data_IF_053202249686
#
_entry.id   IF_053202249686
#
_cell.length_a   1.000
_cell.length_b   1.000
_cell.length_c   1.000
_cell.angle_alpha   90.00
_cell.angle_beta   90.00
_cell.angle_gamma   90.00
#
_symmetry.space_group_name_H-M   'P 1'
#
loop_
_entity.id
_entity.type
_entity.pdbx_description
1 polymer ?
#
# COMPACT_ATOMS: atom_id res chain seq x y z
N UNK A 1 -52.21 -10.28 26.32
CA UNK A 1 -51.31 -10.55 27.47
C UNK A 1 -50.45 -11.52 27.35
N UNK A 2 -49.55 -11.25 28.42
CA UNK A 2 -48.30 -11.58 28.29
C UNK A 2 -46.78 -11.66 27.02
N UNK A 3 -46.23 -10.38 27.33
CA UNK A 3 -44.48 -10.23 26.97
C UNK A 3 -43.95 -11.55 27.59
N UNK A 4 -42.89 -11.91 26.32
CA UNK A 4 -42.17 -13.05 26.74
C UNK A 4 -40.78 -12.37 26.17
N UNK A 5 -40.01 -11.64 27.22
CA UNK A 5 -38.70 -11.45 26.46
C UNK A 5 -37.81 -12.16 26.79
N UNK A 6 -36.75 -12.07 25.19
CA UNK A 6 -35.45 -12.96 24.60
C UNK A 6 -34.44 -12.34 25.38
N UNK A 7 -33.68 -13.12 26.10
CA UNK A 7 -32.16 -12.55 26.45
C UNK A 7 -31.08 -12.69 25.52
N UNK A 8 -30.82 -11.31 25.21
CA UNK A 8 -29.54 -11.16 24.45
C UNK A 8 -28.67 -12.37 24.74
N UNK A 9 -28.25 -12.49 23.28
CA UNK A 9 -26.51 -13.43 23.71
C UNK A 9 -25.69 -12.38 23.74
N UNK A 10 -24.76 -12.68 24.82
CA UNK A 10 -23.39 -12.34 24.99
C UNK A 10 -22.48 -12.93 24.05
N UNK A 11 -21.77 -11.90 23.36
CA UNK A 11 -20.67 -12.33 22.69
C UNK A 11 -19.86 -12.84 23.11
N UNK A 12 -19.60 -14.70 22.79
CA UNK A 12 -18.24 -15.11 23.08
C UNK A 12 -17.05 -14.50 22.63
N UNK A 13 -15.90 -14.04 23.67
CA UNK A 13 -14.77 -13.78 23.25
C UNK A 13 -13.89 -14.94 22.41
N UNK A 14 -13.26 -14.89 21.36
CA UNK A 14 -12.55 -15.14 20.67
C UNK A 14 -11.27 -15.51 21.47
N UNK A 15 -10.36 -16.91 21.44
CA UNK A 15 -9.51 -17.17 22.38
C UNK A 15 -8.57 -17.67 21.44
N UNK A 16 -7.01 -16.07 21.54
CA UNK A 16 -6.24 -16.52 20.93
C UNK A 16 -5.27 -16.97 21.46
N UNK A 17 -4.14 -18.56 20.80
CA UNK A 17 -3.51 -18.96 21.95
C UNK A 17 -2.13 -18.69 21.50
N UNK A 18 -1.45 -18.16 21.93
CA UNK A 18 0.03 -17.73 21.50
C UNK A 18 0.59 -18.62 22.60
N UNK A 19 1.68 -19.41 21.72
CA UNK A 19 2.75 -20.32 22.63
C UNK A 19 3.89 -19.61 22.57
N UNK A 20 4.22 -19.61 23.83
CA UNK A 20 5.22 -18.68 24.22
C UNK A 20 6.48 -18.90 23.96
N UNK A 21 7.54 -17.87 23.89
CA UNK A 21 8.90 -18.31 23.43
C UNK A 21 9.91 -17.53 24.56
N UNK A 22 10.66 -18.14 25.04
CA UNK A 22 11.62 -18.04 25.92
C UNK A 22 13.09 -18.56 24.81
N UNK A 23 13.68 -17.13 24.86
CA UNK A 23 14.84 -16.78 24.42
C UNK A 23 15.81 -15.56 24.54
N UNK A 24 16.66 -15.78 25.63
CA UNK A 24 17.54 -14.39 26.27
C UNK A 24 18.63 -13.98 25.21
N UNK A 25 18.38 -12.78 24.94
CA UNK A 25 19.63 -12.30 24.47
C UNK A 25 19.63 -11.02 25.13
N UNK A 26 20.98 -10.45 25.93
CA UNK A 26 20.87 -9.01 26.00
C UNK A 26 21.98 -8.59 25.56
N UNK A 27 21.62 -7.73 25.05
CA UNK A 27 23.15 -6.40 24.36
C UNK A 27 22.50 -5.27 24.74
N UNK A 28 23.51 -4.12 25.30
CA UNK A 28 23.37 -2.77 25.47
C UNK A 28 23.51 -2.04 24.40
N UNK A 29 23.02 -1.13 24.28
CA UNK A 29 23.63 0.49 23.63
C UNK A 29 23.65 0.68 22.17
N UNK A 30 22.66 1.57 21.99
CA UNK A 30 23.24 2.95 20.80
C UNK A 30 23.14 1.99 19.65
N UNK A 31 21.93 2.38 19.03
CA UNK A 31 21.70 3.32 17.94
C UNK A 31 21.88 3.21 16.52
N UNK A 32 22.41 2.37 16.13
CA UNK A 32 21.87 2.02 14.57
C UNK A 32 21.25 0.96 13.89
N UNK A 33 19.88 0.59 13.38
CA UNK A 33 19.89 -0.55 13.32
C UNK A 33 20.24 -0.56 11.84
N UNK A 34 21.24 -1.71 12.10
CA UNK A 34 21.62 -2.90 10.33
C UNK A 34 20.54 -4.05 10.65
N UNK A 35 20.18 -4.18 9.57
CA UNK A 35 19.41 -5.39 9.53
C UNK A 35 20.54 -6.01 8.67
N UNK A 36 21.42 -7.51 9.13
CA UNK A 36 21.85 -8.15 8.69
C UNK A 36 21.16 -9.29 7.77
N UNK A 37 21.72 -9.80 6.72
CA UNK A 37 20.84 -10.57 5.81
C UNK A 37 22.04 -11.81 5.71
N UNK A 38 21.97 -13.06 5.82
CA UNK A 38 22.18 -14.33 6.11
C UNK A 38 23.10 -14.33 5.00
N UNK A 39 24.68 -15.35 5.36
CA UNK A 39 25.40 -15.33 5.07
C UNK A 39 25.63 -16.56 3.59
N UNK A 40 26.01 -16.31 2.68
CA UNK A 40 26.29 -17.50 1.74
C UNK A 40 27.90 -17.36 1.13
N UNK A 41 28.46 -18.54 1.35
CA UNK A 41 29.89 -18.67 1.28
C UNK A 41 30.89 -18.24 0.70
N UNK A 42 31.50 -17.19 0.74
CA UNK A 42 32.44 -16.87 0.22
C UNK A 42 34.05 -17.15 -0.38
N UNK A 43 33.94 -17.27 -1.79
CA UNK A 43 35.28 -17.41 -2.97
C UNK A 43 35.76 -16.32 -2.60
N UNK A 44 37.20 -16.74 -1.89
CA UNK A 44 38.40 -15.42 -1.72
C UNK A 44 38.77 -14.59 -3.40
N UNK A 45 38.97 -13.21 -3.04
CA UNK A 45 39.68 -12.39 -3.88
C UNK A 45 38.72 -11.27 -4.92
N UNK A 46 38.13 -10.71 -4.26
CA UNK A 46 37.97 -9.32 -4.43
C UNK A 46 37.49 -8.36 -3.30
N UNK A 47 38.06 -7.23 -3.01
CA UNK A 47 37.32 -6.25 -1.94
C UNK A 47 36.52 -6.21 -2.33
N UNK A 48 35.35 -6.05 -0.77
CA UNK A 48 34.44 -6.06 -0.68
C UNK A 48 33.33 -4.84 -1.01
N UNK A 49 32.81 -5.03 -2.09
CA UNK A 49 31.70 -4.14 -2.49
C UNK A 49 31.13 -3.83 -1.19
N UNK A 50 30.75 -2.76 -0.41
CA UNK A 50 29.80 -2.24 0.52
C UNK A 50 28.62 -3.22 0.24
N UNK A 51 28.08 -3.89 1.03
CA UNK A 51 26.90 -4.24 0.36
C UNK A 51 25.76 -2.81 0.42
N UNK A 52 24.88 -3.06 -0.24
CA UNK A 52 23.59 -1.89 -0.26
C UNK A 52 23.06 -1.96 1.17
N UNK A 53 23.22 -1.03 1.44
CA UNK A 53 22.76 -0.81 3.03
C UNK A 53 21.36 0.11 2.89
N UNK A 54 20.14 -0.93 3.96
CA UNK A 54 19.12 0.24 4.01
C UNK A 54 19.03 1.04 5.28
N UNK A 55 18.97 1.97 5.27
CA UNK A 55 18.31 3.37 5.63
C UNK A 55 17.22 3.74 5.90
N UNK A 56 16.54 4.24 6.71
CA UNK A 56 15.39 4.77 7.13
C UNK A 56 15.34 6.13 7.98
N UNK A 57 15.19 6.99 7.89
CA UNK A 57 15.16 8.37 8.79
C UNK A 57 13.97 8.79 8.41
N UNK A 58 13.46 9.95 9.69
CA UNK A 58 12.09 10.58 9.38
C UNK A 58 12.34 11.75 10.06
N UNK A 59 11.49 12.60 9.55
CA UNK A 59 11.97 14.06 9.95
C UNK A 59 11.91 14.03 12.03
N UNK A 60 12.37 15.26 12.27
CA UNK A 60 12.57 15.14 13.56
C UNK A 60 11.34 14.71 14.81
N UNK A 61 10.17 15.53 14.11
CA UNK A 61 8.69 15.30 15.20
C UNK A 61 7.94 14.49 14.12
N UNK A 62 8.24 13.14 13.34
CA UNK A 62 7.71 12.64 12.48
C UNK A 62 6.76 11.34 13.66
N UNK A 63 7.83 10.79 14.52
CA UNK A 63 6.82 10.01 15.99
C UNK A 63 5.78 10.27 16.57
N UNK A 64 6.00 11.62 16.84
CA UNK A 64 5.16 12.70 17.90
C UNK A 64 4.19 12.88 16.95
N UNK A 65 4.14 13.23 15.67
CA UNK A 65 3.30 13.35 14.67
C UNK A 65 2.26 12.00 14.33
N UNK A 66 2.78 10.84 14.68
CA UNK A 66 2.17 9.54 14.28
C UNK A 66 1.66 9.41 15.37
N UNK A 67 1.88 9.73 16.95
CA UNK A 67 1.13 9.21 18.11
C UNK A 67 0.65 10.70 18.50
N UNK A 68 0.51 11.45 18.44
CA UNK A 68 -0.68 12.90 18.31
C UNK A 68 -2.05 11.87 17.54
N UNK A 69 -1.78 11.85 16.22
CA UNK A 69 -2.70 11.10 15.03
C UNK A 69 -3.45 9.88 15.53
N UNK A 70 -2.58 8.84 16.61
CA UNK A 70 -2.97 7.76 17.03
C UNK A 70 -2.85 6.80 15.62
N UNK A 71 -1.70 6.80 14.93
CA UNK A 71 -1.85 6.01 13.71
C UNK A 71 -0.30 5.24 12.89
N UNK A 72 0.18 4.67 12.76
CA UNK A 72 1.14 3.71 12.55
C UNK A 72 1.44 3.54 11.05
N UNK A 73 1.71 3.51 10.27
CA UNK A 73 1.80 3.84 8.77
C UNK A 73 2.13 2.16 8.07
N UNK A 74 1.46 1.68 7.02
CA UNK A 74 2.01 0.60 6.26
C UNK A 74 2.31 0.82 4.41
N UNK A 75 3.46 0.27 4.25
CA UNK A 75 3.78 0.41 2.52
C UNK A 75 4.67 -0.45 2.09
N UNK A 76 4.33 -0.85 0.97
CA UNK A 76 5.18 -2.23 0.53
C UNK A 76 5.70 -1.81 -0.53
N UNK A 77 6.75 -2.27 -1.14
CA UNK A 77 8.15 -1.65 -2.30
C UNK A 77 7.51 -2.85 -3.68
N UNK A 78 8.13 -2.89 -4.29
CA UNK A 78 7.52 -3.39 -5.72
C UNK A 78 9.23 -4.12 -6.00
N UNK A 79 9.90 -3.88 -6.38
CA UNK A 79 11.55 -4.69 -6.46
C UNK A 79 11.54 -5.92 -5.16
N UNK A 80 12.43 -5.21 -4.13
CA UNK A 80 12.17 -5.84 -2.98
C UNK A 80 11.31 -6.33 -2.53
N UNK A 81 10.18 -6.39 -2.73
CA UNK A 81 8.99 -7.64 -2.46
C UNK A 81 9.12 -7.18 -0.96
N UNK A 82 9.39 -6.24 -0.50
CA UNK A 82 9.01 -6.08 1.18
C UNK A 82 7.45 -5.17 1.86
N UNK A 83 7.24 -5.91 2.49
CA UNK A 83 6.18 -4.80 2.97
C UNK A 83 7.26 -4.33 4.55
N UNK A 84 6.81 -2.94 4.46
CA UNK A 84 6.91 -2.16 6.19
C UNK A 84 6.11 -1.90 6.80
N UNK A 85 5.82 -2.25 8.07
CA UNK A 85 5.38 -1.52 8.87
C UNK A 85 6.19 -0.16 9.85
N UNK A 86 5.13 0.80 9.66
CA UNK A 86 6.13 1.82 10.45
C UNK A 86 5.44 2.46 11.65
N UNK A 87 5.77 2.31 12.87
CA UNK A 87 5.48 2.94 14.33
C UNK A 87 6.20 3.18 15.32
N UNK A 88 5.69 3.68 16.72
CA UNK A 88 6.36 4.12 17.72
C UNK A 88 6.71 3.33 18.74
N UNK A 89 8.28 3.34 18.95
CA UNK A 89 9.07 2.59 20.35
C UNK A 89 8.75 3.37 21.38
N UNK A 90 8.99 3.02 22.64
CA UNK A 90 9.30 3.54 23.90
C UNK A 90 10.35 4.91 23.58
N UNK A 91 10.03 5.87 24.46
CA UNK A 91 11.07 7.40 24.30
C UNK A 91 11.20 7.23 22.62
N UNK A 92 9.98 7.73 21.78
CA UNK A 92 9.78 8.74 20.96
C UNK A 92 10.35 8.16 19.52
N UNK A 93 10.85 6.89 19.77
CA UNK A 93 11.77 6.19 18.63
C UNK A 93 10.97 5.63 17.35
N UNK A 94 11.48 5.61 16.18
CA UNK A 94 11.01 5.31 15.11
C UNK A 94 11.13 3.72 15.22
N UNK A 95 9.50 2.84 15.58
CA UNK A 95 9.64 1.67 14.68
C UNK A 95 9.94 0.73 13.43
N UNK A 96 10.88 0.23 12.67
CA UNK A 96 10.60 -0.29 11.76
C UNK A 96 10.44 -1.56 11.60
N UNK A 97 9.41 -2.12 11.13
CA UNK A 97 9.09 -3.50 11.08
C UNK A 97 8.97 -4.22 9.48
N UNK A 98 10.02 -5.20 8.96
CA UNK A 98 9.63 -5.68 7.61
C UNK A 98 9.59 -7.35 7.46
N UNK A 99 8.83 -7.60 6.59
CA UNK A 99 8.49 -9.22 5.79
C UNK A 99 8.89 -8.78 4.29
N UNK A 100 9.19 -9.85 3.73
CA UNK A 100 9.58 -10.52 2.57
C UNK A 100 8.56 -11.10 1.87
N UNK A 101 7.78 -10.79 1.11
CA UNK A 101 7.04 -11.16 0.03
C UNK A 101 7.32 -11.69 -1.90
N UNK A 102 6.94 -12.09 -2.61
CA UNK A 102 7.25 -11.83 -3.80
C UNK A 102 6.58 -10.52 -4.52
N UNK A 103 6.98 -9.62 -4.82
CA UNK A 103 6.87 -8.69 -5.67
C UNK A 103 5.54 -8.03 -4.65
N UNK A 104 5.64 -7.51 -3.84
CA UNK A 104 4.54 -6.83 -3.00
C UNK A 104 3.89 -5.48 -3.85
N UNK A 105 2.09 -5.40 -3.96
CA UNK A 105 1.96 -4.22 -4.40
C UNK A 105 0.56 -3.82 -3.59
N UNK A 106 -0.51 -3.40 -4.39
CA UNK A 106 -1.80 -2.91 -3.91
C UNK A 106 -2.03 -3.44 -2.16
N UNK A 107 -1.78 -3.08 -0.86
CA UNK A 107 -2.05 -3.02 -0.35
C UNK A 107 -2.99 -2.10 0.49
N UNK A 108 -4.36 -3.01 0.99
CA UNK A 108 -5.37 -2.60 1.91
C UNK A 108 -5.65 -2.51 3.29
N UNK A 109 -5.65 -1.63 4.44
CA UNK A 109 -6.29 -2.05 5.07
C UNK A 109 -7.75 -1.93 5.40
N UNK A 110 -8.70 -2.73 6.28
CA UNK A 110 -9.80 -2.88 6.38
C UNK A 110 -10.30 -3.02 7.62
N UNK A 111 -11.50 -3.23 8.26
CA UNK A 111 -12.01 -3.01 9.91
C UNK A 111 -11.14 -2.76 10.58
N UNK A 112 -10.93 -1.27 10.52
CA UNK A 112 -10.56 -0.92 11.59
C UNK A 112 -8.75 -1.11 11.59
N UNK A 113 -8.11 -1.48 10.85
CA UNK A 113 -6.58 -1.83 10.71
C UNK A 113 -6.48 -3.70 11.44
N UNK A 114 -7.89 -3.80 11.23
CA UNK A 114 -7.76 -5.44 11.95
C UNK A 114 -7.45 -6.44 10.96
N UNK A 115 -7.76 -6.39 9.54
CA UNK A 115 -7.17 -7.08 8.59
C UNK A 115 -6.67 -6.35 7.26
N UNK A 116 -5.50 -7.06 6.96
CA UNK A 116 -5.05 -5.95 5.64
C UNK A 116 -5.07 -7.47 4.82
N UNK A 117 -5.05 -6.37 3.22
CA UNK A 117 -5.48 -7.63 1.91
C UNK A 117 -4.43 -7.06 0.91
N UNK A 118 -2.93 -7.37 0.67
CA UNK A 118 -1.91 -7.40 0.00
C UNK A 118 -1.59 -7.95 -1.10
N UNK A 119 -1.90 -7.30 -2.41
CA UNK A 119 -1.15 -8.16 -3.33
C UNK A 119 0.12 -8.60 -3.51
N UNK A 120 0.86 -10.16 -4.48
CA UNK A 120 1.65 -10.58 -4.54
C UNK A 120 2.48 -10.96 -5.79
N UNK A 121 2.96 -11.34 -6.49
CA UNK A 121 3.65 -11.81 -7.87
C UNK A 121 2.07 -12.17 -8.40
N UNK A 122 1.57 -13.43 -7.89
CA UNK A 122 0.53 -13.81 -8.42
C UNK A 122 -0.22 -14.52 -7.12
N UNK A 123 -0.35 -13.90 -6.23
CA UNK A 123 -1.69 -14.49 -4.97
C UNK A 123 -1.88 -12.63 -3.98
N UNK A 124 -3.00 -12.90 -3.90
CA UNK A 124 -3.87 -11.99 -2.94
C UNK A 124 -3.46 -12.97 -1.69
N UNK A 125 -3.28 -11.80 -0.44
CA UNK A 125 -3.01 -12.51 0.81
C UNK A 125 -3.61 -11.36 1.83
N UNK A 126 -4.69 -12.42 2.23
CA UNK A 126 -5.57 -11.73 3.86
C UNK A 126 -4.83 -12.18 5.07
N UNK A 127 -4.50 -10.86 5.78
CA UNK A 127 -3.54 -11.29 7.03
C UNK A 127 -4.74 -10.81 8.27
N UNK A 128 -4.60 -11.23 9.58
CA UNK A 128 -5.39 -11.07 10.91
C UNK A 128 -4.85 -10.71 11.78
N UNK A 129 -5.15 -9.10 12.31
CA UNK A 129 -4.50 -9.56 13.56
C UNK A 129 -4.84 -10.15 14.65
N UNK A 130 -3.84 -10.97 15.14
CA UNK A 130 -4.23 -11.80 16.14
C UNK A 130 -3.89 -11.39 17.68
N UNK A 131 -3.97 -10.06 17.98
CA UNK A 131 -4.12 -9.82 19.06
C UNK A 131 -5.36 -8.86 19.70
N UNK A 132 -5.86 -9.63 21.16
CA UNK A 132 -7.25 -8.92 21.38
C UNK A 132 -6.97 -7.44 21.88
N UNK A 133 -7.74 -6.90 22.13
CA UNK A 133 -7.57 -5.59 22.49
C UNK A 133 -6.81 -5.12 23.88
N UNK A 134 -5.78 -4.61 23.67
CA UNK A 134 -4.80 -3.91 24.73
C UNK A 134 -3.70 -5.54 25.27
N UNK A 135 -3.82 -6.50 24.53
CA UNK A 135 -2.73 -7.23 24.23
C UNK A 135 -1.63 -6.87 23.73
N UNK A 136 -0.35 -7.02 23.68
CA UNK A 136 0.71 -7.09 23.13
C UNK A 136 1.54 -8.29 22.75
N UNK A 137 2.97 -8.69 22.14
CA UNK A 137 3.45 -9.64 21.71
C UNK A 137 4.60 -8.72 21.28
N UNK A 138 5.70 -9.08 22.19
CA UNK A 138 7.35 -8.64 22.47
C UNK A 138 7.31 -7.14 21.93
N UNK A 139 6.43 -6.53 22.46
CA UNK A 139 5.62 -4.97 22.69
C UNK A 139 5.07 -4.44 21.30
N UNK A 140 4.54 -5.43 20.60
CA UNK A 140 3.95 -5.09 19.56
C UNK A 140 2.77 -5.20 19.87
N UNK A 141 1.65 -4.19 19.67
CA UNK A 141 0.08 -4.03 19.46
C UNK A 141 -0.52 -4.50 18.46
N UNK A 142 0.21 -4.96 17.31
CA UNK A 142 -0.48 -5.63 16.51
C UNK A 142 -0.09 -6.67 15.82
N UNK A 143 -0.25 -8.26 15.88
CA UNK A 143 0.35 -8.97 15.15
C UNK A 143 -0.35 -9.59 13.73
N UNK A 144 0.31 -9.33 12.51
CA UNK A 144 -0.93 -9.65 11.56
C UNK A 144 -0.02 -11.33 11.03
N UNK A 145 -1.28 -11.86 11.05
CA UNK A 145 -1.06 -13.45 10.65
C UNK A 145 -1.73 -13.69 9.76
N UNK A 146 -0.41 -14.46 8.45
CA UNK A 146 -1.89 -14.64 7.05
C UNK A 146 -2.55 -15.99 7.31
N UNK A 147 -4.02 -15.54 7.17
CA UNK A 147 -4.92 -16.77 6.95
C UNK A 147 -5.24 -16.81 5.64
N UNK A 148 -5.49 -16.20 4.90
CA UNK A 148 -6.08 -16.70 3.31
C UNK A 148 -4.55 -16.39 2.14
N UNK A 149 -4.70 -17.05 1.45
CA UNK A 149 -3.28 -17.46 0.25
C UNK A 149 -4.37 -17.30 -1.04
N UNK A 150 -5.24 -16.79 -2.02
CA UNK A 150 -6.12 -16.91 -3.01
C UNK A 150 -4.71 -16.64 -4.34
N UNK A 151 -4.98 -17.51 -5.06
CA UNK A 151 -3.90 -17.50 -6.30
C UNK A 151 -4.72 -16.79 -7.47
N UNK A 152 -4.39 -16.11 -7.97
CA UNK A 152 -4.60 -15.41 -9.17
C UNK A 152 -3.55 -15.95 -10.32
N UNK A 153 -2.08 -16.12 -10.51
CA UNK A 153 -1.49 -16.01 -11.44
C UNK A 153 -1.36 -14.41 -11.52
N UNK A 154 -0.07 -14.70 -12.20
CA UNK A 154 0.09 -13.23 -12.78
C UNK A 154 -0.54 -12.49 -13.36
N UNK A 155 -1.01 -11.83 -13.38
CA UNK A 155 -1.95 -10.39 -13.48
C UNK A 155 -1.87 -9.31 -13.31
N UNK A 156 -0.54 -8.52 -12.33
CA UNK A 156 -0.18 -7.53 -11.90
C UNK A 156 -1.31 -6.83 -11.47
N UNK A 157 -1.31 -7.52 -10.13
CA UNK A 157 -2.61 -6.44 -9.16
C UNK A 157 -1.98 -5.29 -8.73
N UNK A 158 -2.40 -3.44 -9.23
CA UNK A 158 -1.86 -2.81 -8.97
C UNK A 158 -2.21 -2.13 -7.43
N UNK A 159 -3.91 -2.42 -7.54
CA UNK A 159 -4.61 -1.65 -6.27
C UNK A 159 -5.62 -3.08 -5.64
N UNK A 160 -6.11 -2.44 -4.71
CA UNK A 160 -7.18 -3.50 -3.45
C UNK A 160 -7.82 -2.85 -2.73
N UNK A 161 -8.75 -2.93 -3.10
CA UNK A 161 -9.86 -2.55 -1.69
C UNK A 161 -11.20 -3.92 -1.07
N UNK A 162 -11.69 -3.57 -0.23
CA UNK A 162 -12.66 -4.07 0.29
C UNK A 162 -14.13 -3.54 -0.09
N UNK A 163 -15.00 -3.72 -0.44
CA UNK A 163 -16.81 -3.28 -0.61
C UNK A 163 -17.12 -3.30 0.60
N UNK A 164 -18.03 -2.42 1.11
CA UNK A 164 -19.17 -2.46 2.11
C UNK A 164 -19.80 -4.20 2.48
N UNK A 165 -19.94 -4.61 1.15
CA UNK A 165 -20.28 -6.13 1.63
C UNK A 165 -19.67 -7.18 1.82
N UNK A 166 -17.81 -6.42 2.33
CA UNK A 166 -17.11 -7.67 2.11
C UNK A 166 -16.30 -7.64 0.84
N UNK A 167 -17.00 -7.78 0.05
CA UNK A 167 -16.33 -8.28 -1.11
C UNK A 167 -14.77 -7.65 -1.56
N UNK A 168 -13.63 -8.40 -1.64
CA UNK A 168 -12.33 -7.83 -2.03
C UNK A 168 -12.32 -7.74 -3.81
N UNK A 169 -12.29 -6.13 -4.03
CA UNK A 169 -12.05 -5.91 -5.57
C UNK A 169 -10.57 -5.25 -5.82
N UNK A 170 -9.81 -5.82 -7.00
CA UNK A 170 -8.76 -5.33 -6.83
C UNK A 170 -8.74 -4.69 -9.08
N UNK A 171 -7.59 -4.16 -8.94
CA UNK A 171 -7.54 -4.03 -9.90
C UNK A 171 -6.34 -4.96 -10.97
N UNK A 172 -6.56 -5.39 -11.87
CA UNK A 172 -6.18 -6.40 -12.82
C UNK A 172 -5.54 -5.60 -14.17
N UNK A 173 -4.61 -5.33 -13.76
CA UNK A 173 -3.98 -4.39 -14.85
C UNK A 173 -3.48 -5.03 -16.09
N UNK A 174 -3.01 -6.11 -16.24
CA UNK A 174 -2.92 -6.93 -17.40
C UNK A 174 -3.63 -7.14 -18.39
N UNK A 175 -5.41 -7.19 -17.75
CA UNK A 175 -6.52 -7.46 -18.29
C UNK A 175 -7.38 -6.13 -18.84
N UNK A 176 -7.05 -5.21 -17.82
CA UNK A 176 -7.13 -3.85 -17.72
C UNK A 176 -9.11 -3.49 -17.59
N UNK A 177 -9.09 -4.33 -16.03
CA UNK A 177 -10.49 -4.39 -15.26
C UNK A 177 -10.35 -4.17 -13.77
N UNK A 178 -11.36 -4.34 -13.40
CA UNK A 178 -11.66 -4.66 -12.26
C UNK A 178 -12.23 -5.85 -11.82
N UNK A 179 -11.64 -6.35 -11.15
CA UNK A 179 -11.96 -8.29 -10.86
C UNK A 179 -12.15 -8.55 -9.33
N UNK A 180 -12.56 -9.51 -9.26
CA UNK A 180 -12.68 -10.13 -7.66
C UNK A 180 -12.17 -11.40 -7.32
N UNK A 181 -12.13 -12.42 -6.45
CA UNK A 181 -11.51 -13.73 -6.63
C UNK A 181 -12.97 -14.51 -6.96
N UNK A 182 -12.30 -15.74 -7.51
CA UNK A 182 -13.12 -16.54 -8.10
C UNK A 182 -13.07 -18.30 -6.99
N UNK A 183 -14.17 -18.88 -6.51
CA UNK A 183 -13.68 -20.12 -6.39
C UNK A 183 -12.95 -21.20 -6.86
N UNK A 184 -12.92 -21.04 -8.24
CA UNK A 184 -13.12 -22.14 -9.26
C UNK A 184 -12.22 -20.97 -10.88
N UNK A 185 -11.56 -20.15 -10.54
CA UNK A 185 -11.10 -19.39 -11.76
C UNK A 185 -9.68 -18.57 -11.14
N UNK A 186 -9.15 -18.29 -11.72
CA UNK A 186 -7.98 -17.17 -11.17
C UNK A 186 -8.62 -16.01 -10.35
N UNK A 187 -9.71 -14.89 -11.34
CA UNK A 187 -10.61 -14.31 -11.38
C UNK A 187 -11.86 -14.13 -11.75
N UNK A 188 -12.43 -13.03 -11.14
CA UNK A 188 -13.84 -13.15 -12.23
C UNK A 188 -13.72 -10.94 -12.52
N UNK A 189 -14.11 -11.10 -13.51
CA UNK A 189 -14.13 -9.60 -13.53
C UNK A 189 -15.31 -8.85 -13.39
N UNK A 190 -15.39 -7.65 -12.72
CA UNK A 190 -16.41 -7.05 -12.41
C UNK A 190 -16.96 -5.56 -13.32
N UNK A 191 -15.70 -5.47 -14.09
CA UNK A 191 -16.22 -4.15 -14.84
C UNK A 191 -14.63 -3.91 -15.51
N UNK A 192 -15.23 -2.98 -16.81
CA UNK A 192 -13.28 -2.82 -17.54
C UNK A 192 -13.95 -1.20 -18.17
N UNK A 193 -12.79 -0.66 -18.42
CA UNK A 193 -13.29 0.37 -19.23
C UNK A 193 -14.27 0.57 -20.76
N UNK A 194 -14.88 1.34 -21.05
CA UNK A 194 -15.66 1.40 -22.11
C UNK A 194 -14.67 1.34 -23.45
N UNK A 195 -13.19 2.12 -23.17
CA UNK A 195 -12.39 1.60 -24.28
C UNK A 195 -11.90 0.57 -24.54
N UNK A 196 -11.92 -0.42 -23.59
CA UNK A 196 -11.29 -1.74 -23.45
C UNK A 196 -12.26 -2.79 -24.33
N UNK A 197 -12.24 -3.00 -26.03
CA UNK A 197 -13.07 -4.02 -26.61
C UNK A 197 -13.24 -5.28 -25.91
N UNK A 198 -11.96 -5.65 -25.31
CA UNK A 198 -12.37 -7.67 -24.82
C UNK A 198 -11.28 -7.50 -23.97
N UNK A 199 -11.05 -8.47 -22.86
CA UNK A 199 -10.11 -9.16 -21.75
C UNK A 199 -9.35 -10.08 -22.56
N UNK A 200 -8.14 -9.47 -22.62
CA UNK A 200 -6.80 -9.87 -23.03
C UNK A 200 -5.61 -9.36 -22.08
N UNK A 201 -4.82 -10.49 -22.06
CA UNK A 201 -3.66 -10.46 -21.28
C UNK A 201 -2.26 -9.63 -22.00
N UNK A 202 -2.60 -8.51 -21.99
CA UNK A 202 -1.90 -7.49 -23.01
C UNK A 202 -1.58 -6.11 -22.34
N UNK A 203 -2.14 -5.94 -21.02
CA UNK A 203 -1.60 -4.77 -20.45
C UNK A 203 -2.02 -3.38 -21.51
N UNK A 204 -3.52 -3.13 -21.68
CA UNK A 204 -3.68 -2.25 -22.89
C UNK A 204 -3.97 -0.80 -22.68
N UNK A 205 -4.63 -0.65 -21.38
CA UNK A 205 -4.72 0.85 -20.75
C UNK A 205 -3.83 1.11 -19.77
N UNK A 206 -3.18 0.28 -19.27
CA UNK A 206 -2.33 0.32 -17.49
C UNK A 206 -3.12 0.58 -16.72
N UNK A 207 -4.44 -0.19 -16.61
CA UNK A 207 -5.78 0.41 -15.38
C UNK A 207 -4.81 0.35 -14.22
N UNK A 208 -4.60 1.43 -13.57
CA UNK A 208 -3.64 1.14 -12.42
C UNK A 208 -4.22 1.65 -10.73
N UNK A 209 -5.34 2.22 -10.50
CA UNK A 209 -5.75 2.51 -8.92
C UNK A 209 -7.21 2.32 -9.50
N UNK A 210 -8.02 2.42 -8.07
CA UNK A 210 -9.48 2.76 -8.05
C UNK A 210 -9.69 3.38 -6.39
N UNK A 211 -10.22 4.66 -6.95
CA UNK A 211 -11.10 4.95 -5.70
C UNK A 211 -12.39 4.60 -5.16
N UNK A 212 -12.90 4.06 -3.84
CA UNK A 212 -13.74 3.81 -2.87
C UNK A 212 -14.96 5.12 -3.03
N UNK A 213 -15.85 4.69 -3.09
CA UNK A 213 -17.19 5.73 -2.97
C UNK A 213 -18.39 5.18 -2.12
N UNK A 214 -18.78 5.59 -0.91
CA UNK A 214 -20.14 4.49 -0.20
C UNK A 214 -19.95 3.33 -0.05
N UNK A 215 -18.20 2.53 -0.03
CA UNK A 215 -18.53 1.53 0.13
C UNK A 215 -18.19 0.31 -1.27
N UNK A 216 -17.89 1.56 -2.34
CA UNK A 216 -18.15 0.62 -3.87
C UNK A 216 -16.85 1.41 -4.84
N UNK A 217 -16.37 0.72 -5.67
CA UNK A 217 -15.21 1.34 -6.50
C UNK A 217 -16.34 2.11 -7.64
N UNK A 218 -15.90 3.33 -7.26
CA UNK A 218 -16.32 4.91 -8.35
C UNK A 218 -15.61 5.00 -9.09
N UNK A 219 -14.32 5.72 -9.15
CA UNK A 219 -13.48 5.81 -10.20
C UNK A 219 -11.90 5.08 -10.04
N UNK A 220 -11.79 4.80 -11.61
CA UNK A 220 -10.43 4.11 -11.65
C UNK A 220 -9.05 5.11 -12.60
N UNK A 221 -8.36 4.72 -12.19
CA UNK A 221 -6.90 5.82 -13.55
C UNK A 221 -6.48 4.92 -14.16
N UNK A 222 -6.60 5.28 -15.31
CA UNK A 222 -5.93 4.50 -16.28
C UNK A 222 -4.65 5.36 -17.03
N UNK A 223 -3.46 4.90 -17.60
CA UNK A 223 -2.10 5.53 -17.79
C UNK A 223 -3.02 6.16 -19.30
N UNK A 224 -4.07 5.44 -19.91
CA UNK A 224 -4.72 6.01 -21.33
C UNK A 224 -5.40 5.03 -21.81
N UNK A 225 -6.53 5.57 -22.55
CA UNK A 225 -7.33 4.72 -23.42
C UNK A 225 -6.94 4.10 -24.48
N UNK A 226 -5.54 3.50 -24.25
CA UNK A 226 -5.51 2.58 -25.25
C UNK A 226 -5.80 1.42 -25.35
N UNK A 227 -6.41 0.77 -26.18
CA UNK A 227 -7.02 -0.85 -26.99
C UNK A 227 -6.20 -1.94 -27.74
N UNK A 228 -5.09 -1.25 -27.41
CA UNK A 228 -3.66 -2.48 -28.24
C UNK A 228 -2.74 -2.38 -27.28
N UNK A 229 -2.03 -4.04 -27.33
CA UNK A 229 -1.27 -4.88 -26.36
C UNK A 229 0.14 -2.95 -26.21
N UNK A 230 0.40 -3.45 -24.70
CA UNK A 230 1.36 -2.28 -24.41
C UNK A 230 1.31 -0.82 -25.02
N UNK A 231 0.11 -0.34 -25.63
CA UNK A 231 -0.42 0.82 -25.90
C UNK A 231 -0.20 1.80 -25.04
N UNK A 232 -0.56 1.80 -23.86
CA UNK A 232 -0.24 3.22 -23.09
C UNK A 232 1.49 3.34 -23.25
N UNK A 233 2.03 2.39 -23.55
CA UNK A 233 3.97 2.86 -22.76
C UNK A 233 4.20 4.26 -23.88
N UNK A 234 3.83 4.35 -24.76
CA UNK A 234 3.40 5.77 -26.30
C UNK A 234 3.07 6.95 -25.68
N UNK A 235 2.21 6.95 -24.76
CA UNK A 235 0.86 8.10 -23.99
C UNK A 235 1.03 8.37 -22.46
N UNK A 236 2.30 7.91 -22.33
CA UNK A 236 2.97 8.25 -20.51
C UNK A 236 2.43 9.38 -20.08
N UNK A 237 2.92 10.46 -21.20
CA UNK A 237 2.75 11.96 -20.65
C UNK A 237 2.07 12.43 -20.43
N UNK A 238 0.63 12.41 -21.46
CA UNK A 238 -0.48 12.82 -21.09
C UNK A 238 -2.09 12.08 -21.80
N UNK A 239 -1.45 10.81 -21.52
CA UNK A 239 -2.51 10.31 -22.01
C UNK A 239 -3.55 9.67 -20.94
N UNK A 240 -2.80 9.92 -19.88
CA UNK A 240 -3.75 9.27 -18.42
C UNK A 240 -5.01 9.99 -18.32
N UNK A 241 -6.15 9.23 -17.72
CA UNK A 241 -7.43 9.61 -17.78
C UNK A 241 -7.96 8.90 -16.21
N UNK A 242 -9.67 9.68 -15.51
CA UNK A 242 -9.90 8.78 -14.81
C UNK A 242 -11.29 8.69 -15.44
N UNK A 243 -11.82 7.37 -14.72
CA UNK A 243 -13.30 6.91 -15.64
C UNK A 243 -13.95 6.75 -14.33
N UNK A 244 -15.33 6.97 -14.26
CA UNK A 244 -16.17 6.79 -13.44
C UNK A 244 -16.89 5.37 -13.64
N UNK A 245 -17.07 4.66 -12.82
CA UNK A 245 -17.13 3.04 -12.78
C UNK A 245 -18.58 3.04 -12.99
N UNK A 246 -19.68 3.33 -12.47
CA UNK A 246 -20.89 3.55 -12.62
C UNK A 246 -21.34 4.33 -13.76
N UNK A 247 -21.14 5.46 -14.07
CA UNK A 247 -21.70 6.15 -15.51
C UNK A 247 -20.78 5.58 -17.20
N UNK A 248 -19.26 5.00 -16.57
CA UNK A 248 -18.56 4.86 -17.90
C UNK A 248 -18.13 6.04 -18.42
N UNK A 249 -18.24 6.98 -17.98
CA UNK A 249 -17.53 8.34 -18.21
C UNK A 249 -16.40 8.78 -18.04
N UNK A 250 -15.42 9.33 -18.85
CA UNK A 250 -14.49 10.07 -18.83
C UNK A 250 -14.18 11.15 -18.29
N UNK A 251 -14.35 11.49 -16.85
CA UNK A 251 -14.11 12.51 -15.97
C UNK A 251 -13.48 13.94 -16.09
N UNK A 252 -11.99 12.86 -16.43
CA UNK A 252 -10.40 13.98 -16.40
C UNK A 252 -9.72 13.06 -17.24
N UNK A 253 -9.00 13.91 -18.50
CA UNK A 253 -7.73 13.65 -19.01
C UNK A 253 -6.94 14.09 -19.12
N UNK A 254 -5.07 13.70 -20.09
CA UNK A 254 -4.17 14.77 -20.13
C UNK A 254 -3.68 14.36 -18.40
N UNK A 255 -3.98 13.13 -17.96
CA UNK A 255 -2.80 13.32 -16.74
C UNK A 255 -1.56 12.34 -17.27
N UNK A 256 -0.25 12.74 -16.77
CA UNK A 256 0.81 12.07 -17.06
C UNK A 256 1.04 10.43 -16.08
N UNK A 257 0.88 9.28 -16.33
CA UNK A 257 1.04 8.31 -15.56
C UNK A 257 -0.10 8.96 -13.74
N UNK A 258 -1.47 8.99 -13.88
CA UNK A 258 -2.15 8.89 -13.10
C UNK A 258 -1.87 7.85 -12.27
N UNK A 259 -1.78 7.61 -10.60
CA UNK A 259 -1.83 6.76 -9.64
C UNK A 259 -3.02 6.81 -8.41
N UNK A 260 -2.62 5.98 -8.01
CA UNK A 260 -3.45 6.00 -6.25
C UNK A 260 -4.87 7.26 -5.92
N UNK A 261 -5.70 6.73 -7.02
CA UNK A 261 -7.17 7.65 -6.87
C UNK A 261 -7.66 7.61 -5.71
N UNK A 262 -8.06 8.28 -4.65
CA UNK A 262 -8.54 8.03 -3.37
C UNK A 262 -9.36 9.01 -3.00
N UNK A 263 -10.70 8.46 -2.90
CA UNK A 263 -11.96 9.75 -2.00
C UNK A 263 -11.75 9.98 -1.01
N UNK A 264 -11.86 11.08 -0.58
CA UNK A 264 -11.48 11.26 0.75
C UNK A 264 -12.12 12.90 0.89
N UNK A 265 -12.72 13.10 2.29
CA UNK A 265 -12.83 14.68 2.21
C UNK A 265 -13.75 15.26 1.80
N UNK A 266 -14.73 14.66 0.42
CA UNK A 266 -15.65 15.15 -0.64
C UNK A 266 -14.87 15.50 -1.76
N UNK A 267 -13.51 14.93 -1.71
CA UNK A 267 -12.66 15.37 -2.87
C UNK A 267 -11.75 14.21 -3.39
N UNK A 268 -11.96 14.14 -4.57
CA UNK A 268 -11.23 12.71 -5.26
C UNK A 268 -9.79 13.06 -5.31
N UNK A 269 -8.85 12.53 -4.90
CA UNK A 269 -7.19 12.65 -5.07
C UNK A 269 -6.77 11.89 -5.43
N UNK A 270 -5.45 12.33 -6.09
CA UNK A 270 -5.15 11.30 -7.67
C UNK A 270 -3.14 12.51 -7.52
N UNK A 271 -2.50 11.10 -7.59
CA UNK A 271 -1.07 11.52 -8.01
C UNK A 271 -0.77 11.58 -9.61
N UNK A 272 -0.93 12.68 -10.02
CA UNK A 272 -0.31 13.05 -11.10
C UNK A 272 1.43 12.60 -11.49
N UNK A 273 1.80 11.69 -11.27
CA UNK A 273 2.98 10.51 -10.89
C UNK A 273 3.93 10.97 -12.30
N UNK A 274 3.65 11.08 -13.17
CA UNK A 274 4.37 11.49 -14.45
C UNK A 274 4.90 13.00 -14.24
N UNK A 275 4.29 14.22 -14.07
CA UNK A 275 4.39 15.29 -13.40
C UNK A 275 4.83 15.45 -12.01
N UNK A 276 4.94 14.68 -11.03
CA UNK A 276 5.29 14.49 -9.47
C UNK A 276 4.59 15.12 -8.79
N UNK A 277 3.28 15.73 -9.44
CA UNK A 277 2.60 16.26 -8.14
C UNK A 277 1.13 15.41 -7.90
N UNK A 278 0.80 15.61 -6.21
CA UNK A 278 -0.29 15.39 -5.56
C UNK A 278 -1.33 16.04 -5.60
N UNK A 279 -2.82 16.16 -6.45
CA UNK A 279 -3.75 17.00 -6.10
C UNK A 279 -5.02 16.42 -6.32
N UNK A 280 -6.25 16.87 -6.78
CA UNK A 280 -7.22 16.73 -6.58
C UNK A 280 -7.90 16.62 -8.08
N UNK A 281 -9.35 16.29 -8.62
CA UNK A 281 -10.09 16.32 -9.43
C UNK A 281 -11.13 17.26 -9.01
N UNK A 282 -10.76 18.61 -10.11
CA UNK A 282 -11.87 19.16 -9.94
C UNK A 282 -13.09 19.06 -10.88
N UNK A 283 -14.38 18.56 -10.54
CA UNK A 283 -15.29 18.01 -11.56
C UNK A 283 -16.01 18.76 -12.28
N UNK A 284 -16.19 20.17 -11.54
CA UNK A 284 -16.85 21.10 -12.42
C UNK A 284 -16.09 21.87 -13.71
N UNK A 285 -14.89 21.73 -13.30
CA UNK A 285 -13.79 22.59 -14.54
C UNK A 285 -12.99 21.31 -15.00
N UNK A 286 -13.52 20.02 -15.13
CA UNK A 286 -12.80 18.24 -15.50
C UNK A 286 -11.20 18.48 -15.22
N UNK A 287 -10.88 19.04 -14.87
CA UNK A 287 -9.27 19.45 -14.64
C UNK A 287 -8.60 18.57 -13.27
N UNK A 288 -7.29 18.60 -13.08
CA UNK A 288 -6.77 18.40 -12.18
C UNK A 288 -6.02 19.15 -11.55
N UNK A 289 -6.50 19.68 -10.23
CA UNK A 289 -5.71 20.87 -9.68
C UNK A 289 -4.34 20.39 -8.76
N UNK A 290 -3.21 20.91 -8.90
CA UNK A 290 -2.22 20.36 -8.24
C UNK A 290 -2.12 21.17 -6.99
N UNK A 291 -2.11 20.17 -6.27
CA UNK A 291 -1.87 20.92 -4.06
C UNK A 291 0.27 21.24 -4.46
N UNK A 292 0.66 20.24 -4.36
CA UNK A 292 1.93 20.14 -3.66
C UNK A 292 3.12 19.01 -4.85
N UNK A 293 4.19 19.57 -5.34
CA UNK A 293 5.42 19.21 -5.95
C UNK A 293 5.94 18.13 -5.02
N UNK A 294 5.63 16.71 -5.18
CA UNK A 294 6.56 15.87 -4.40
C UNK A 294 7.96 15.37 -5.21
N UNK A 295 9.11 15.18 -4.70
CA UNK A 295 10.28 15.42 -5.78
C UNK A 295 10.78 13.72 -5.76
N UNK A 296 9.66 13.16 -6.70
CA UNK A 296 10.03 11.27 -6.82
C UNK A 296 9.19 11.15 -7.26
N UNK A 297 9.04 9.80 -8.04
CA UNK A 297 7.78 9.53 -8.85
C UNK A 297 6.95 8.27 -7.92
N UNK A 298 5.82 9.31 -7.84
CA UNK A 298 4.60 9.03 -6.81
C UNK A 298 3.61 7.62 -6.65
N UNK A 299 3.40 6.79 -6.13
CA UNK A 299 2.83 5.57 -5.86
C UNK A 299 2.24 5.17 -4.41
N UNK A 300 0.91 5.29 -4.08
CA UNK A 300 0.63 5.01 -2.70
C UNK A 300 -0.03 6.36 -2.11
N UNK A 301 -0.99 6.16 -1.59
CA UNK A 301 -1.80 7.18 -1.11
C UNK A 301 -2.66 6.78 0.15
N UNK A 302 -2.56 7.42 0.78
CA UNK A 302 -3.78 7.35 2.54
C UNK A 302 -3.96 8.18 2.97
N UNK A 303 -4.77 8.60 3.70
CA UNK A 303 -5.28 10.16 4.68
C UNK A 303 -5.78 9.71 6.12
N UNK A 304 -5.32 10.75 6.64
CA UNK A 304 -5.75 10.50 8.34
C UNK A 304 -5.57 11.89 8.43
N UNK A 305 -7.31 12.58 9.59
CA UNK A 305 -7.36 13.67 9.70
C UNK A 305 -7.41 14.43 8.67
N UNK A 306 -6.57 15.65 8.52
CA UNK A 306 -6.27 16.87 7.68
C UNK A 306 -5.04 16.16 6.81
N UNK A 307 -4.56 15.23 6.76
CA UNK A 307 -3.37 14.68 6.51
C UNK A 307 -3.29 13.73 4.66
N UNK A 308 -2.44 13.76 4.37
CA UNK A 308 -2.27 13.00 3.45
C UNK A 308 -0.88 11.96 3.34
N UNK A 309 -0.65 10.86 2.87
CA UNK A 309 0.45 10.04 3.48
C UNK A 309 0.52 9.51 1.78
N UNK A 310 1.48 9.99 1.05
CA UNK A 310 2.13 9.96 -0.19
C UNK A 310 3.51 9.28 -0.21
N UNK A 311 3.62 8.18 -1.19
CA UNK A 311 4.82 7.22 -1.01
C UNK A 311 5.86 7.91 -2.24
N UNK A 312 6.24 8.35 -2.22
CA UNK A 312 7.68 8.25 -3.58
C UNK A 312 8.59 7.24 -3.91
N UNK A 313 9.16 7.33 -4.94
CA UNK A 313 10.00 6.59 -5.56
C UNK A 313 10.96 7.05 -6.34
N UNK A 314 12.64 6.36 -6.39
CA UNK A 314 13.47 7.30 -7.34
C UNK A 314 12.92 6.69 -8.48
N UNK A 315 13.10 7.46 -9.86
CA UNK A 315 12.65 7.32 -11.24
C UNK A 315 14.14 6.28 -11.52
N UNK A 316 13.70 5.04 -12.24
CA UNK A 316 14.63 4.14 -12.64
C UNK A 316 14.97 4.60 -13.89
N UNK A 317 16.39 4.48 -13.81
CA UNK A 317 16.51 4.76 -15.84
C UNK A 317 16.15 3.60 -16.58
N UNK A 318 14.80 3.44 -16.80
CA UNK A 318 14.38 2.51 -17.68
C UNK A 318 13.28 3.25 -18.85
N UNK A 319 13.30 2.47 -20.06
CA UNK A 319 12.08 2.76 -20.31
C UNK A 319 10.40 3.63 -20.12
N UNK A 320 10.16 2.86 -18.75
CA UNK A 320 8.80 3.28 -18.62
C UNK A 320 8.84 4.49 -17.38
N UNK A 321 10.07 5.16 -16.74
CA UNK A 321 9.96 6.33 -16.04
C UNK A 321 11.23 7.47 -16.88
N UNK A 322 11.60 7.20 -17.89
CA UNK A 322 12.32 7.95 -18.28
C UNK A 322 11.25 9.19 -19.27
N UNK A 323 12.03 10.29 -19.53
CA UNK A 323 11.43 11.64 -20.35
C UNK A 323 10.13 11.54 -19.88
N UNK A 324 10.13 11.46 -18.65
CA UNK A 324 8.57 12.22 -18.15
C UNK A 324 8.55 13.63 -17.35
N UNK A 325 8.07 14.80 -17.54
CA UNK A 325 7.73 16.10 -16.99
C UNK A 325 8.58 15.73 -15.66
N UNK A 326 7.94 14.97 -14.56
CA UNK A 326 8.73 14.83 -13.50
C UNK A 326 9.94 15.17 -13.67
N UNK A 327 11.17 14.60 -14.26
CA UNK A 327 12.79 14.78 -14.33
C UNK A 327 12.88 16.24 -14.79
N UNK A 328 11.92 16.92 -15.62
CA UNK A 328 11.98 18.45 -16.33
C UNK A 328 11.94 19.47 -14.71
N UNK A 329 11.41 19.30 -13.75
CA UNK A 329 10.44 19.71 -12.38
C UNK A 329 11.71 19.49 -11.46
N UNK A 330 12.29 18.40 -11.40
CA UNK A 330 13.34 17.85 -10.38
C UNK A 330 14.43 18.86 -10.90
N UNK A 331 15.20 18.91 -12.07
CA UNK A 331 16.15 19.74 -12.86
C UNK A 331 15.79 21.27 -12.23
N UNK A 332 14.54 21.45 -12.46
CA UNK A 332 14.09 23.01 -12.59
C UNK A 332 14.17 23.20 -11.25
N UNK A 333 14.15 22.57 -10.02
CA UNK A 333 13.74 22.85 -8.46
C UNK A 333 15.23 22.69 -8.08
N UNK A 334 16.62 22.40 -8.52
CA UNK A 334 17.27 21.46 -8.16
C UNK A 334 17.27 20.70 -7.55
N UNK A 335 16.12 19.48 -7.54
CA UNK A 335 15.71 18.72 -6.55
C UNK A 335 16.52 17.39 -6.99
N UNK A 336 16.64 16.47 -6.01
CA UNK A 336 16.64 15.04 -6.53
C UNK A 336 15.56 14.13 -5.70
N UNK A 337 15.78 13.32 -6.92
CA UNK A 337 14.40 12.42 -6.70
C UNK A 337 14.79 11.37 -5.17
N UNK A 338 13.68 11.41 -4.42
CA UNK A 338 13.26 10.50 -3.24
C UNK A 338 12.65 9.25 -3.23
N UNK A 339 13.08 8.64 -2.35
CA UNK A 339 12.53 7.29 -1.81
C UNK A 339 11.99 7.42 -0.52
N UNK A 340 10.38 7.17 -0.23
CA UNK A 340 9.85 6.98 1.07
C UNK A 340 8.45 7.89 1.22
N UNK A 341 8.27 8.33 2.16
CA UNK A 341 6.85 8.70 2.68
C UNK A 341 7.09 10.33 2.69
N UNK A 342 5.81 11.10 2.07
CA UNK A 342 5.74 12.82 2.58
C UNK A 342 3.87 12.70 3.53
N UNK A 343 4.19 13.62 3.86
CA UNK A 343 3.03 14.05 5.07
C UNK A 343 3.02 15.28 4.66
N UNK A 344 1.53 15.37 4.32
CA UNK A 344 1.51 16.66 3.34
C UNK A 344 -0.10 17.34 4.41
N UNK A 345 -0.28 18.53 4.99
CA UNK A 345 -1.35 18.80 5.40
C UNK A 345 -2.28 19.49 4.11
N UNK A 346 -3.45 18.76 4.21
CA UNK A 346 -4.36 19.20 3.00
C UNK A 346 -5.18 21.29 3.56
N UNK A 347 -4.47 21.24 4.09
CA UNK A 347 -5.13 23.13 4.38
C UNK A 347 -4.26 23.93 3.76
N UNK A 348 -3.13 23.41 4.06
CA UNK A 348 -1.99 24.64 3.51
C UNK A 348 -1.45 24.02 2.02
N UNK A 349 -1.04 22.41 1.60
CA UNK A 349 -0.61 22.21 0.98
C UNK A 349 1.31 21.81 0.98
N UNK A 350 1.13 22.19 2.60
CA UNK A 350 2.90 21.89 2.81
C UNK A 350 3.21 20.29 3.42
N UNK A 351 4.33 19.59 3.17
CA UNK A 351 5.04 18.66 3.23
C UNK A 351 5.19 18.91 4.89
N UNK A 352 4.56 18.59 5.82
CA UNK A 352 5.35 18.86 7.25
C UNK A 352 5.91 17.79 8.09
N UNK A 353 5.97 16.47 7.27
CA UNK A 353 6.44 15.34 7.57
C UNK A 353 7.51 14.49 6.62
N UNK A 354 8.40 13.87 6.96
CA UNK A 354 8.66 12.75 5.66
C UNK A 354 9.38 11.88 6.54
N UNK A 355 9.12 10.13 5.83
CA UNK A 355 10.34 9.34 6.17
C UNK A 355 11.14 8.64 4.81
N UNK A 356 12.28 8.88 5.06
CA UNK A 356 13.11 8.89 3.72
C UNK A 356 14.00 7.59 3.84
N UNK A 357 13.64 6.52 2.75
CA UNK A 357 14.61 5.63 2.55
C UNK A 357 15.72 5.54 1.88
N UNK A 358 17.01 5.08 2.40
CA UNK A 358 18.23 4.69 1.10
C UNK A 358 18.49 3.42 1.29
N UNK A 359 19.41 3.40 0.01
CA UNK A 359 20.32 1.89 -0.47
C UNK A 359 19.83 0.76 -0.97
N UNK A 360 18.92 -0.89 -0.45
CA UNK A 360 18.25 -1.11 -1.66
C UNK A 360 17.10 -0.99 -2.01
N UNK A 361 16.44 -0.66 -1.54
CA UNK A 361 14.93 0.27 -1.58
C UNK A 361 14.90 1.41 -2.50
N UNK A 362 14.07 1.54 -3.74
CA UNK A 362 14.37 2.49 -4.54
C UNK A 362 12.69 2.56 -4.76
N UNK A 363 11.92 2.04 -4.72
CA UNK A 363 10.33 1.92 -4.92
C UNK A 363 9.64 1.51 -4.04
N UNK A 364 8.70 2.35 -3.70
CA UNK A 364 7.68 2.13 -2.79
C UNK A 364 6.15 2.06 -4.23
N UNK A 365 5.18 1.08 -3.31
CA UNK A 365 4.38 1.04 -4.61
C UNK A 365 2.93 1.37 -3.85
N UNK A 366 2.72 1.01 -2.23
CA UNK A 366 1.36 1.37 -1.96
C UNK A 366 1.40 1.56 -0.46
N UNK A 367 0.51 2.51 0.35
CA UNK A 367 0.89 3.35 1.40
C UNK A 367 -0.89 2.80 1.92
N UNK A 368 -0.39 2.40 3.55
CA UNK A 368 -1.43 2.65 3.92
C UNK A 368 -1.59 3.37 5.50
N UNK A 369 -2.61 3.98 6.46
CA UNK A 369 -2.72 3.83 7.49
C UNK A 369 -3.50 3.02 8.09
N UNK A 370 -3.12 2.82 9.51
CA UNK A 370 -2.92 2.01 11.00
C UNK A 370 -3.76 2.56 11.99
N UNK A 371 -4.78 3.14 11.54
CA UNK A 371 -5.64 3.80 12.97
C UNK A 371 -5.71 2.93 14.01
N UNK A 372 -5.42 3.76 15.25
CA UNK A 372 -5.16 3.20 16.74
C UNK A 372 -3.80 2.14 17.01
N UNK A 373 -3.43 2.21 16.02
CA UNK A 373 -2.10 1.38 15.97
C UNK A 373 -0.75 1.98 16.50
N UNK A 374 -0.24 1.27 17.19
CA UNK A 374 1.30 2.27 17.63
C UNK A 374 2.37 1.57 17.34
N UNK A 375 3.07 0.36 17.40
CA UNK A 375 3.95 -0.84 16.92
C UNK A 375 3.02 -2.29 16.32
N UNK A 376 2.88 -2.18 15.02
CA UNK A 376 2.53 -3.13 13.92
C UNK A 376 3.33 -4.11 13.90
N UNK A 377 3.60 -5.49 13.79
CA UNK A 377 4.32 -6.51 13.55
C UNK A 377 3.59 -7.13 12.34
N UNK A 378 3.76 -8.33 11.86
CA UNK A 378 3.38 -9.11 10.64
C UNK A 378 4.46 -10.50 11.11
N UNK A 379 3.80 -11.64 10.49
CA UNK A 379 4.61 -12.78 9.98
C UNK A 379 4.43 -12.79 8.55
N UNK A 380 5.74 -13.81 8.20
CA UNK A 380 6.11 -14.06 6.79
C UNK A 380 6.03 -15.74 6.69
N UNK A 381 6.24 -15.84 5.44
CA UNK A 381 6.67 -17.20 5.02
C UNK A 381 8.05 -17.75 5.20
N UNK A 382 8.84 -16.69 5.21
CA UNK A 382 10.54 -16.89 5.07
C UNK A 382 11.37 -17.22 6.54
N UNK A 383 10.54 -17.10 7.78
CA UNK A 383 11.06 -17.58 9.42
C UNK A 383 9.80 -18.71 9.73
N UNK A 384 10.72 -19.24 10.74
CA UNK A 384 9.49 -20.59 11.71
C UNK A 384 8.41 -19.70 12.13
N UNK A 385 8.33 -18.37 12.18
CA UNK A 385 7.09 -17.89 13.04
C UNK A 385 6.03 -18.22 12.54
N UNK A 386 5.79 -18.63 11.00
CA UNK A 386 4.62 -18.60 10.87
C UNK A 386 4.10 -20.63 11.07
N UNK A 387 4.72 -21.22 11.50
CA UNK A 387 5.00 -22.54 11.86
C UNK A 387 3.91 -22.51 13.42
N UNK A 388 4.69 -21.48 14.43
CA UNK A 388 4.42 -21.46 15.89
C UNK A 388 3.14 -20.59 16.22
N UNK A 389 2.56 -19.65 15.65
CA UNK A 389 1.45 -19.03 15.79
C UNK A 389 0.30 -19.32 14.79
N UNK A 390 -0.66 -19.41 16.13
CA UNK A 390 -1.83 -19.91 15.34
C UNK A 390 -2.99 -18.91 16.02
N UNK A 391 -3.89 -18.93 15.50
CA UNK A 391 -5.12 -18.30 15.77
C UNK A 391 -6.18 -19.58 15.55
N UNK A 392 -7.32 -19.68 16.78
CA UNK A 392 -8.19 -20.20 16.90
C UNK A 392 -9.61 -19.79 17.16
N UNK A 393 -10.07 -19.68 15.66
CA UNK A 393 -11.97 -19.52 15.77
C UNK A 393 -12.64 -19.57 17.00
N UNK A 394 -13.90 -19.21 17.78
CA UNK A 394 -14.80 -19.43 18.49
C UNK A 394 -15.20 -20.86 18.15
N UNK A 395 -15.55 -21.75 19.59
CA UNK A 395 -15.98 -22.26 19.40
C UNK A 395 -17.09 -23.03 18.65
N UNK A 396 -17.14 -23.58 17.38
CA UNK A 396 -18.73 -24.06 17.08
C UNK A 396 -19.56 -25.02 17.96
N UNK A 397 -20.28 -25.04 17.14
CA UNK A 397 -21.32 -26.04 18.15
C UNK A 397 -20.55 -27.67 17.72
N UNK A 398 -19.96 -28.18 18.11
CA UNK A 398 -19.24 -29.31 18.19
C UNK A 398 -20.40 -30.89 18.44
#
# INVERSE_FOLDING_TARGET
MRSDCVPGRRGQAEQTVLVGWSSPCQARSSHKIIVMTTESQVAAGKEPATEPRLEISGSRQLTNWMADNKVSLGFTTYQTGKVFLIGVKPGDKLSVFERTFNRCMGLCSDNDGQTLWMSSLYQLWRFENALEPGQSADGYDRLYVPQIGYTTGDIDVHDVAVESSGRVVFVNTLFGCLSTMSDSHSFRPLWKPPFISRLAAEDRCHLNGMAMQDGRPKWVSAVSQSDVNDGWRDRRRDGGCIVDVETNEIVVEGLSMPHSPRWYQDRLWVLDSGNGYFGYIDFEKQKFEPVTFCPGYQRGMAFVGDYAIVGLSRPRHNKTFSGLALDEELTKRDADARCGLQIIDLRSGDIVHWLRIEGIVEELYDVITLPGTVRPMMIGFKTDEIRRTLSIGPDGEL
#
